data_IF_863846388116
#
_entry.id   IF_863846388116
#
_cell.length_a   1.000
_cell.length_b   1.000
_cell.length_c   1.000
_cell.angle_alpha   90.00
_cell.angle_beta   90.00
_cell.angle_gamma   90.00
#
_symmetry.space_group_name_H-M   'P 1'
#
loop_
_entity.id
_entity.type
_entity.pdbx_description
1 polymer ?
#
# COMPACT_ATOMS: atom_id res chain seq x y z
N UNK A 1 21.65 -45.39 32.44
CA UNK A 1 20.01 -44.31 32.19
C UNK A 1 19.65 -43.30 32.23
N UNK A 2 19.68 -43.01 33.69
CA UNK A 2 18.81 -41.40 34.59
C UNK A 2 19.82 -40.47 33.67
N UNK A 3 21.26 -40.77 33.78
CA UNK A 3 22.41 -39.08 33.00
C UNK A 3 21.93 -39.52 31.30
N UNK A 4 21.53 -40.38 30.58
CA UNK A 4 21.19 -40.45 29.28
C UNK A 4 19.81 -39.68 29.00
N UNK A 5 18.81 -40.22 29.77
CA UNK A 5 17.69 -39.44 29.77
C UNK A 5 17.65 -38.01 30.28
N UNK A 6 17.87 -37.82 31.13
CA UNK A 6 18.38 -36.28 31.28
C UNK A 6 19.20 -35.05 30.28
N UNK A 7 20.37 -36.19 29.81
CA UNK A 7 20.82 -35.18 28.33
C UNK A 7 19.80 -35.52 27.27
N UNK A 8 18.95 -36.33 27.01
CA UNK A 8 17.82 -35.97 25.89
C UNK A 8 17.06 -35.25 26.22
N UNK A 9 16.38 -35.04 27.46
CA UNK A 9 15.56 -33.75 27.96
C UNK A 9 15.91 -32.48 27.75
N UNK A 10 17.06 -32.73 28.43
CA UNK A 10 17.76 -30.98 27.87
C UNK A 10 17.86 -30.45 26.65
N UNK A 11 18.40 -31.74 26.05
CA UNK A 11 18.69 -31.35 23.93
C UNK A 11 17.14 -31.19 23.32
N UNK A 12 16.29 -31.95 23.81
CA UNK A 12 14.85 -31.67 23.20
C UNK A 12 14.63 -30.15 23.75
N UNK A 13 15.14 -29.73 25.16
CA UNK A 13 14.10 -28.66 25.49
C UNK A 13 15.57 -27.38 24.98
N UNK A 14 16.44 -27.74 24.78
CA UNK A 14 17.51 -26.48 24.16
C UNK A 14 16.88 -26.90 22.37
N UNK A 15 16.74 -27.85 21.73
CA UNK A 15 16.42 -27.60 20.26
C UNK A 15 14.63 -27.23 20.10
N UNK A 16 13.76 -27.18 21.10
CA UNK A 16 12.53 -26.38 21.32
C UNK A 16 12.89 -25.03 21.43
N UNK A 17 13.26 -24.56 21.86
CA UNK A 17 13.98 -23.23 22.49
C UNK A 17 14.51 -22.46 20.88
N UNK A 18 15.19 -22.84 20.22
CA UNK A 18 15.77 -22.67 18.78
C UNK A 18 14.64 -22.37 18.43
N UNK A 19 13.63 -23.53 17.86
CA UNK A 19 12.66 -23.74 16.72
C UNK A 19 11.42 -22.24 17.34
N UNK A 20 11.17 -22.11 18.83
CA UNK A 20 10.71 -21.27 18.91
C UNK A 20 10.82 -20.00 18.30
N UNK A 21 12.45 -19.31 19.26
CA UNK A 21 13.32 -18.49 18.44
C UNK A 21 13.34 -17.91 16.99
N UNK A 22 13.12 -18.39 15.90
CA UNK A 22 13.38 -18.37 14.69
C UNK A 22 11.85 -18.28 14.36
N UNK A 23 10.89 -19.09 14.81
CA UNK A 23 9.58 -18.58 14.73
C UNK A 23 9.02 -17.55 14.88
N UNK A 24 9.31 -16.90 16.06
CA UNK A 24 9.06 -15.96 16.76
C UNK A 24 10.21 -14.46 16.06
N UNK A 25 11.45 -14.80 15.09
CA UNK A 25 11.71 -13.78 14.22
C UNK A 25 10.91 -13.52 12.97
N UNK A 26 10.71 -14.97 12.47
CA UNK A 26 10.06 -15.17 11.09
C UNK A 26 9.33 -13.93 11.14
N UNK A 27 7.84 -14.32 12.42
CA UNK A 27 6.84 -13.38 12.29
C UNK A 27 6.86 -11.94 12.24
N UNK A 28 7.90 -12.04 13.45
CA UNK A 28 7.97 -10.23 13.26
C UNK A 28 8.89 -9.09 12.08
N UNK A 29 9.67 -10.10 11.15
CA UNK A 29 10.09 -10.15 9.68
C UNK A 29 8.91 -10.24 8.80
N UNK A 30 7.84 -10.91 8.50
CA UNK A 30 6.87 -10.61 8.10
C UNK A 30 6.08 -9.55 8.32
N UNK A 31 6.15 -8.73 9.52
CA UNK A 31 5.30 -7.89 10.03
C UNK A 31 6.09 -6.65 9.49
N UNK A 32 7.74 -6.65 9.58
CA UNK A 32 8.33 -5.27 9.06
C UNK A 32 8.11 -5.49 7.50
N UNK A 33 8.21 -6.54 6.99
CA UNK A 33 8.43 -6.19 5.45
C UNK A 33 7.18 -5.69 5.03
N UNK A 34 5.91 -5.96 4.91
CA UNK A 34 4.69 -5.60 5.00
C UNK A 34 4.95 -4.20 4.89
N UNK A 35 5.30 -3.75 6.42
CA UNK A 35 5.19 -2.37 6.89
C UNK A 35 5.82 -1.52 5.94
N UNK A 36 7.08 -2.23 5.60
CA UNK A 36 8.41 -1.31 4.73
C UNK A 36 7.35 -1.21 3.18
N UNK A 37 7.27 -2.26 2.87
CA UNK A 37 6.35 -1.91 1.40
C UNK A 37 5.50 -1.15 1.22
N UNK A 38 4.35 -1.32 2.24
CA UNK A 38 3.21 -0.67 2.71
C UNK A 38 3.66 1.18 2.62
N UNK A 39 5.27 1.31 3.66
CA UNK A 39 5.65 2.90 3.36
C UNK A 39 6.41 3.06 2.33
N UNK A 40 7.13 2.27 1.54
CA UNK A 40 7.53 2.38 -0.05
C UNK A 40 6.23 2.41 -1.30
N UNK A 41 5.13 2.05 -0.77
CA UNK A 41 4.29 2.37 -1.91
C UNK A 41 3.73 3.37 -1.53
N UNK A 42 3.13 3.89 -0.58
CA UNK A 42 3.28 5.21 0.50
C UNK A 42 3.51 6.42 -0.69
N UNK A 43 5.29 6.09 -0.71
CA UNK A 43 5.90 7.38 -1.41
C UNK A 43 6.12 7.59 -3.03
N UNK A 44 5.74 6.37 -3.17
CA UNK A 44 5.45 6.30 -5.00
C UNK A 44 3.96 6.81 -5.33
N UNK A 45 3.13 6.18 -4.20
CA UNK A 45 1.81 7.02 -4.52
C UNK A 45 1.75 8.21 -4.69
N UNK A 46 2.28 9.23 -3.41
CA UNK A 46 2.37 10.25 -3.27
C UNK A 46 3.44 11.46 -4.32
N UNK A 47 4.34 10.44 -4.77
CA UNK A 47 4.52 11.11 -6.73
C UNK A 47 3.58 11.04 -7.51
N UNK A 48 3.10 10.21 -7.74
CA UNK A 48 1.82 9.88 -8.75
C UNK A 48 0.72 10.84 -8.32
N UNK A 49 0.76 11.34 -7.65
CA UNK A 49 -0.13 12.43 -7.18
C UNK A 49 0.12 13.46 -8.04
N UNK A 50 0.84 13.73 -8.68
CA UNK A 50 1.34 14.93 -9.44
C UNK A 50 0.89 14.68 -11.06
N UNK A 51 0.55 13.51 -11.33
CA UNK A 51 -0.38 13.41 -12.63
C UNK A 51 -1.64 13.72 -12.51
N UNK A 52 -2.17 13.81 -11.14
CA UNK A 52 -4.02 14.08 -11.02
C UNK A 52 -3.88 15.82 -10.74
N UNK A 53 -2.76 16.40 -10.06
CA UNK A 53 -3.31 17.91 -9.11
C UNK A 53 -3.34 18.59 -10.28
N UNK A 54 -4.16 19.64 -9.50
CA UNK A 54 -4.49 20.74 -10.15
C UNK A 54 -3.87 22.08 -10.36
N UNK A 55 -3.86 23.15 -11.07
CA UNK A 55 -3.42 24.00 -10.73
C UNK A 55 -3.83 25.15 -9.58
N UNK A 56 -3.09 25.43 -8.85
CA UNK A 56 -2.67 25.18 -6.93
C UNK A 56 -2.56 24.58 -6.53
N UNK A 57 -2.89 23.29 -6.54
CA UNK A 57 -2.20 22.05 -5.92
C UNK A 57 -1.39 21.73 -5.00
N UNK A 58 -0.58 21.41 -3.70
CA UNK A 58 0.41 21.52 -3.10
C UNK A 58 1.23 19.58 -3.51
N UNK A 59 2.20 19.55 -4.19
CA UNK A 59 2.54 18.03 -4.64
C UNK A 59 3.50 18.34 -3.87
N UNK A 60 4.32 16.89 -3.05
CA UNK A 60 5.57 16.61 -2.52
C UNK A 60 6.37 16.08 -3.65
N UNK A 61 7.78 16.48 -3.37
CA UNK A 61 8.66 16.38 -4.21
C UNK A 61 9.74 14.90 -3.80
N UNK A 62 10.30 14.61 -5.12
CA UNK A 62 11.15 13.14 -4.43
C UNK A 62 12.08 13.48 -2.86
N UNK A 63 12.35 14.72 -2.71
CA UNK A 63 13.29 15.13 -1.70
C UNK A 63 12.48 15.65 -0.52
N UNK A 64 11.11 15.84 -0.63
CA UNK A 64 10.30 15.72 0.52
C UNK A 64 10.18 17.61 0.67
N UNK A 65 10.24 18.36 0.12
CA UNK A 65 9.91 19.39 -0.29
C UNK A 65 8.59 19.52 -0.94
N UNK A 66 8.09 20.43 -1.16
CA UNK A 66 6.66 21.12 -1.34
C UNK A 66 6.51 21.76 -2.64
N UNK A 67 6.28 21.52 -3.64
CA UNK A 67 5.69 22.50 -4.90
C UNK A 67 4.27 22.66 -5.31
N UNK A 68 4.01 24.11 -5.65
CA UNK A 68 2.70 24.78 -5.99
C UNK A 68 2.52 24.52 -7.23
N UNK A 69 1.52 23.61 -8.03
CA UNK A 69 1.27 23.12 -9.26
C UNK A 69 0.85 24.62 -9.58
N UNK A 70 1.84 25.17 -10.85
CA UNK A 70 1.15 27.24 -11.63
C UNK A 70 0.27 26.77 -12.27
N UNK A 71 -0.53 27.35 -12.64
CA UNK A 71 -1.37 27.61 -14.07
C UNK A 71 -0.20 28.17 -15.44
N UNK A 72 1.34 28.46 -14.96
CA UNK A 72 1.52 29.79 -15.67
C UNK A 72 2.05 28.92 -17.12
N UNK A 73 2.26 27.37 -16.56
CA UNK A 73 2.90 26.61 -17.53
C UNK A 73 2.05 24.91 -18.20
N UNK A 74 1.63 25.64 -19.25
CA UNK A 74 0.62 24.01 -19.51
C UNK A 74 1.83 23.23 -20.18
N UNK A 75 2.26 22.46 -19.28
CA UNK A 75 3.23 21.46 -19.40
C UNK A 75 2.45 20.20 -18.76
N UNK A 76 2.73 19.13 -19.72
CA UNK A 76 1.80 17.81 -20.14
C UNK A 76 2.21 17.56 -18.16
N UNK A 77 1.28 16.50 -17.87
CA UNK A 77 1.34 15.90 -16.28
C UNK A 77 2.43 14.77 -16.18
N UNK A 78 3.08 14.47 -17.23
CA UNK A 78 3.96 13.46 -17.39
C UNK A 78 5.02 14.00 -17.42
N UNK A 79 5.40 15.45 -18.04
CA UNK A 79 6.59 16.20 -17.87
C UNK A 79 6.80 16.77 -17.05
N UNK A 80 5.65 17.44 -16.07
CA UNK A 80 5.75 17.91 -14.83
C UNK A 80 6.23 16.90 -13.85
N UNK A 81 6.15 15.64 -13.72
CA UNK A 81 6.21 14.84 -12.94
C UNK A 81 7.76 14.41 -12.95
N UNK A 82 8.04 13.75 -14.72
CA UNK A 82 9.59 13.65 -14.75
C UNK A 82 10.75 15.16 -13.82
N UNK A 83 10.02 16.39 -14.37
CA UNK A 83 10.99 17.43 -13.96
C UNK A 83 10.83 17.56 -12.12
N UNK A 84 9.60 17.10 -11.63
CA UNK A 84 9.80 17.42 -10.19
C UNK A 84 10.23 16.02 -9.22
N UNK A 85 10.15 14.78 -10.13
CA UNK A 85 10.63 13.84 -9.22
C UNK A 85 11.97 13.05 -9.82
N UNK A 86 12.18 13.05 -10.87
CA UNK A 86 13.45 12.96 -11.65
C UNK A 86 13.67 11.65 -11.62
N UNK A 87 12.48 11.07 -11.97
CA UNK A 87 12.04 9.86 -12.56
C UNK A 87 10.42 9.84 -13.21
N UNK A 88 10.93 8.50 -14.30
CA UNK A 88 9.74 8.33 -14.82
C UNK A 88 8.51 7.68 -14.26
N UNK A 89 6.88 8.42 -14.02
CA UNK A 89 5.99 8.00 -13.57
C UNK A 89 5.40 6.57 -13.82
N UNK A 90 5.92 5.81 -14.37
CA UNK A 90 5.56 4.40 -15.13
C UNK A 90 6.29 3.37 -14.55
N UNK A 91 7.49 3.72 -13.91
CA UNK A 91 8.49 2.91 -12.67
C UNK A 91 8.06 3.10 -11.58
N UNK A 92 7.30 4.07 -11.16
CA UNK A 92 6.41 3.43 -9.48
C UNK A 92 5.44 3.19 -9.41
N UNK A 93 4.21 3.35 -11.26
CA UNK A 93 3.56 2.45 -11.14
C UNK A 93 3.87 0.46 -10.85
N UNK A 94 4.91 0.53 -11.92
CA UNK A 94 5.65 -1.27 -11.59
C UNK A 94 6.50 -1.27 -10.20
N UNK A 95 6.77 -0.60 -9.77
CA UNK A 95 7.42 -0.76 -8.24
C UNK A 95 6.08 -0.84 -7.58
N UNK A 96 5.34 -0.14 -7.37
CA UNK A 96 3.86 -0.19 -6.47
C UNK A 96 3.31 -2.07 -6.72
N UNK A 97 3.16 -1.87 -8.25
CA UNK A 97 2.65 -3.63 -8.55
C UNK A 97 3.47 -4.68 -7.79
N UNK A 98 4.63 -4.34 -7.84
CA UNK A 98 5.63 -5.68 -7.65
C UNK A 98 5.90 -5.48 -5.87
N UNK A 99 5.23 -4.39 -5.23
CA UNK A 99 5.46 -4.73 -3.47
C UNK A 99 3.95 -5.08 -3.01
N UNK A 100 2.97 -4.66 -3.68
CA UNK A 100 1.52 -4.99 -3.47
C UNK A 100 1.82 -6.84 -3.85
N UNK A 101 2.29 -7.18 -4.91
CA UNK A 101 2.44 -8.52 -5.06
C UNK A 101 3.39 -9.68 -4.16
N UNK A 102 4.06 -8.82 -3.86
CA UNK A 102 5.25 -9.14 -2.59
C UNK A 102 4.69 -9.49 -1.30
N UNK A 103 3.81 -8.82 -1.02
CA UNK A 103 3.38 -9.18 0.47
C UNK A 103 2.20 -9.68 0.25
N UNK A 104 1.58 -9.71 -0.73
CA UNK A 104 0.35 -10.95 -0.75
C UNK A 104 -0.12 -11.40 -0.01
N UNK A 105 1.09 -12.54 0.43
CA UNK A 105 1.01 -13.80 1.52
C UNK A 105 1.33 -13.60 2.40
N UNK A 106 1.94 -11.98 3.22
CA UNK A 106 2.68 -11.92 4.26
C UNK A 106 1.24 -11.42 5.70
N UNK A 107 0.36 -11.97 5.18
CA UNK A 107 -1.10 -12.28 6.16
C UNK A 107 -1.54 -13.11 7.27
N UNK A 108 -0.44 -14.26 7.13
CA UNK A 108 -0.65 -15.55 7.94
C UNK A 108 -0.91 -15.28 9.59
N UNK A 109 -1.70 -15.74 10.47
CA UNK A 109 -2.52 -16.09 11.70
C UNK A 109 -1.29 -15.52 13.09
N UNK A 110 0.09 -15.75 12.57
CA UNK A 110 0.76 -15.42 12.96
C UNK A 110 1.40 -14.06 13.40
N UNK A 111 1.07 -13.32 12.04
CA UNK A 111 1.12 -12.36 12.02
C UNK A 111 0.42 -11.12 13.10
N UNK A 112 -0.88 -11.61 13.59
CA UNK A 112 -2.03 -10.80 13.82
C UNK A 112 -1.55 -10.10 15.43
N UNK A 113 -2.20 -8.83 15.64
CA UNK A 113 -1.99 -8.51 17.21
C UNK A 113 -2.01 -9.31 18.28
N UNK A 114 -2.44 -10.67 18.05
CA UNK A 114 -2.64 -11.28 19.05
C UNK A 114 -0.71 -11.86 19.38
N UNK A 115 -0.33 -12.32 18.31
CA UNK A 115 1.04 -12.58 17.82
C UNK A 115 2.32 -11.42 18.06
N UNK A 116 1.86 -10.52 17.50
CA UNK A 116 3.10 -9.52 17.26
C UNK A 116 2.33 -7.80 17.32
N UNK A 117 3.10 -7.46 18.73
CA UNK A 117 2.54 -6.36 18.84
C UNK A 117 2.58 -5.16 18.15
N UNK A 118 3.36 -5.23 17.62
CA UNK A 118 4.13 -3.86 16.31
C UNK A 118 3.27 -3.66 15.15
N UNK A 119 2.10 -4.50 14.94
CA UNK A 119 1.76 -4.51 13.72
C UNK A 119 0.58 -3.46 13.65
N UNK A 120 0.00 -2.31 12.77
CA UNK A 120 -0.79 -1.75 12.84
C UNK A 120 -1.56 -2.06 12.22
N UNK A 121 -1.96 -3.63 11.68
CA UNK A 121 -3.05 -3.88 11.18
C UNK A 121 -4.39 -4.55 11.61
N UNK A 122 -5.89 -4.39 11.65
CA UNK A 122 -6.97 -4.64 12.80
C UNK A 122 -7.02 -6.03 12.75
N UNK A 123 -7.58 -6.30 13.54
CA UNK A 123 -8.11 -7.83 14.34
C UNK A 123 -8.73 -8.53 12.72
N UNK A 124 -9.65 -7.53 12.20
CA UNK A 124 -10.32 -7.66 11.37
C UNK A 124 -10.16 -8.34 9.95
N UNK A 125 -8.45 -8.50 9.48
CA UNK A 125 -7.98 -9.29 8.49
C UNK A 125 -7.77 -10.11 8.83
N UNK A 126 -7.70 -10.81 10.36
CA UNK A 126 -7.99 -12.79 10.27
C UNK A 126 -9.42 -12.83 10.86
N UNK A 127 -10.24 -12.08 10.95
CA UNK A 127 -12.02 -12.18 11.36
C UNK A 127 -12.57 -12.55 10.51
N UNK A 128 -12.04 -11.65 8.93
CA UNK A 128 -13.04 -11.58 7.92
C UNK A 128 -12.32 -11.76 6.51
N UNK A 129 -11.40 -12.80 6.78
CA UNK A 129 -10.30 -12.77 5.47
C UNK A 129 -10.60 -12.70 4.33
N UNK A 130 -11.98 -13.56 3.28
CA UNK A 130 -12.75 -12.98 2.37
C UNK A 130 -12.62 -11.07 2.20
N UNK A 131 -13.16 -10.81 2.81
CA UNK A 131 -13.36 -9.23 2.60
C UNK A 131 -11.87 -8.49 2.76
N UNK A 132 -11.11 -9.12 3.39
CA UNK A 132 -9.68 -7.97 3.50
C UNK A 132 -9.28 -8.78 2.04
N UNK A 133 -9.32 -9.96 1.66
CA UNK A 133 -8.66 -10.69 0.62
C UNK A 133 -9.04 -9.99 -0.70
N UNK A 134 -10.55 -9.59 -0.77
CA UNK A 134 -11.12 -8.61 -1.71
C UNK A 134 -10.72 -7.44 -1.91
N UNK A 135 -10.62 -6.25 -0.81
CA UNK A 135 -10.47 -5.55 -0.81
C UNK A 135 -8.36 -5.10 -1.34
N UNK A 136 -7.79 -6.20 -0.86
CA UNK A 136 -6.16 -6.37 -1.10
C UNK A 136 -6.31 -6.62 -2.88
N UNK A 137 -7.14 -7.34 -3.46
CA UNK A 137 -7.12 -7.86 -4.33
C UNK A 137 -7.48 -6.59 -5.83
N UNK A 138 -8.78 -5.82 -5.08
CA UNK A 138 -9.12 -4.63 -5.74
C UNK A 138 -7.89 -3.40 -6.24
N UNK A 139 -6.70 -3.54 -4.64
CA UNK A 139 -5.78 -2.63 -5.07
C UNK A 139 -4.60 -3.68 -5.92
N UNK A 140 -4.36 -4.51 -5.92
CA UNK A 140 -3.71 -5.72 -6.99
C UNK A 140 -3.94 -5.33 -8.64
N UNK A 141 -5.32 -5.48 -8.92
CA UNK A 141 -6.26 -4.91 -10.08
C UNK A 141 -5.50 -3.48 -10.20
N UNK A 142 -5.98 -2.53 -9.61
CA UNK A 142 -6.07 -1.03 -9.47
C UNK A 142 -4.45 -0.82 -9.92
N UNK A 143 -3.18 -0.91 -9.35
CA UNK A 143 -2.35 -1.23 -9.97
C UNK A 143 -1.81 -1.78 -10.87
N UNK A 144 -2.60 -2.88 -11.61
CA UNK A 144 -1.92 -3.82 -12.44
C UNK A 144 -2.71 -2.83 -14.02
N UNK A 145 -3.96 -2.04 -13.87
CA UNK A 145 -4.72 -1.25 -14.82
C UNK A 145 -3.70 0.14 -15.31
N UNK A 146 -3.49 0.32 -13.77
CA UNK A 146 -2.55 1.77 -13.81
C UNK A 146 -1.10 1.54 -14.74
N UNK A 147 -0.55 0.45 -14.45
CA UNK A 147 0.54 -0.14 -15.73
C UNK A 147 0.20 -0.27 -17.11
N UNK A 148 -0.84 -0.63 -16.90
CA UNK A 148 -1.48 -1.08 -18.90
C UNK A 148 -1.87 0.49 -18.86
N UNK A 149 -2.46 1.57 -18.51
CA UNK A 149 -2.38 2.72 -19.30
C UNK A 149 -0.96 3.61 -19.36
N UNK A 150 -0.14 3.55 -18.60
CA UNK A 150 1.07 3.51 -19.10
C UNK A 150 1.76 3.30 -20.72
N UNK A 151 1.30 1.79 -20.57
CA UNK A 151 1.98 1.18 -21.84
C UNK A 151 0.98 1.71 -23.17
N UNK A 152 -0.57 2.18 -22.86
CA UNK A 152 -1.79 2.68 -23.69
C UNK A 152 -1.36 4.34 -24.09
N UNK A 153 -0.47 4.86 -22.97
CA UNK A 153 -0.24 6.20 -23.27
C UNK A 153 -0.98 7.25 -23.15
N UNK A 154 -2.56 7.23 -22.60
CA UNK A 154 -3.53 7.75 -22.30
C UNK A 154 -3.88 8.64 -20.69
N UNK A 155 -3.45 10.13 -21.38
CA UNK A 155 -3.43 10.46 -20.12
C UNK A 155 -4.75 10.46 -19.41
N UNK A 156 -6.13 10.62 -19.61
CA UNK A 156 -7.26 10.45 -18.90
C UNK A 156 -7.39 8.65 -18.58
N UNK A 157 -6.52 7.92 -19.03
CA UNK A 157 -6.61 6.85 -18.85
C UNK A 157 -5.30 6.29 -17.22
N UNK A 158 -4.60 6.99 -17.25
CA UNK A 158 -3.79 6.90 -16.15
C UNK A 158 -3.82 7.68 -14.72
N UNK A 159 -4.82 9.26 -15.22
CA UNK A 159 -5.26 10.01 -14.49
C UNK A 159 -6.61 9.06 -13.62
N UNK A 160 -7.55 8.22 -14.56
CA UNK A 160 -8.12 7.29 -13.76
C UNK A 160 -7.56 6.80 -13.10
N UNK A 161 -6.67 5.63 -13.48
CA UNK A 161 -5.92 4.70 -12.75
C UNK A 161 -5.39 4.99 -11.17
N UNK A 162 -4.56 5.94 -11.55
CA UNK A 162 -4.49 6.81 -10.34
C UNK A 162 -5.15 6.61 -9.14
N UNK A 163 -6.01 7.57 -9.32
CA UNK A 163 -7.18 7.75 -8.42
C UNK A 163 -8.14 6.47 -8.28
N UNK A 164 -8.41 5.45 -9.21
CA UNK A 164 -8.14 3.96 -8.49
C UNK A 164 -8.04 3.46 -7.56
N UNK A 165 -6.13 3.39 -8.11
CA UNK A 165 -5.26 3.58 -6.80
C UNK A 165 -5.48 2.99 -5.68
N UNK A 166 -5.37 4.81 -5.39
CA UNK A 166 -5.67 5.12 -4.44
C UNK A 166 -7.19 4.88 -3.88
N UNK A 167 -8.25 5.22 -4.66
CA UNK A 167 -9.43 4.80 -3.50
C UNK A 167 -8.91 3.21 -3.22
N UNK A 168 -8.39 2.09 -3.93
CA UNK A 168 -8.69 0.79 -3.25
C UNK A 168 -7.81 0.59 -2.42
N UNK A 169 -6.79 1.41 -2.05
CA UNK A 169 -5.75 1.73 -0.50
C UNK A 169 -6.14 2.21 0.31
N UNK A 170 -7.24 3.37 0.18
CA UNK A 170 -7.78 4.14 0.95
C UNK A 170 -9.12 3.24 1.55
N UNK A 171 -9.84 2.35 0.70
CA UNK A 171 -10.46 1.63 1.19
C UNK A 171 -10.23 0.27 2.29
N UNK A 172 -9.32 -0.18 1.56
CA UNK A 172 -8.37 -1.37 2.40
C UNK A 172 -7.71 -0.90 3.66
N UNK A 173 -7.23 0.48 3.64
CA UNK A 173 -7.12 0.77 4.82
C UNK A 173 -8.12 1.38 6.39
N UNK A 174 -8.86 1.82 5.44
CA UNK A 174 -10.25 2.23 6.33
C UNK A 174 -10.73 1.09 7.31
N UNK A 175 -11.17 -0.23 6.67
CA UNK A 175 -11.19 -1.15 6.82
C UNK A 175 -10.52 -1.90 8.22
N UNK A 176 -8.90 -2.02 8.09
CA UNK A 176 -8.40 -3.14 7.99
C UNK A 176 -6.94 -2.71 8.79
N UNK A 177 -6.76 -1.69 8.84
CA UNK A 177 -5.89 -0.87 9.33
C UNK A 177 -6.17 0.27 10.84
N UNK A 178 -5.54 0.03 11.61
CA UNK A 178 -5.63 0.92 12.73
C UNK A 178 -5.21 2.25 12.31
N UNK A 179 -6.36 2.83 12.19
CA UNK A 179 -5.86 4.57 12.38
C UNK A 179 -5.10 6.04 12.89
N UNK A 180 -4.31 5.70 12.60
CA UNK A 180 -3.06 6.51 14.02
C UNK A 180 -4.05 8.02 13.51
N UNK A 181 -3.97 8.57 14.94
CA UNK A 181 -4.76 10.24 14.66
C UNK A 181 -4.03 11.24 14.22
N UNK A 182 -2.79 11.03 13.90
CA UNK A 182 -2.01 11.96 12.94
C UNK A 182 -2.45 11.55 11.39
N UNK A 183 -2.71 10.66 11.04
CA UNK A 183 -3.12 9.81 9.75
C UNK A 183 -4.31 10.33 9.48
N UNK A 184 -5.50 10.38 10.27
CA UNK A 184 -7.00 10.86 10.17
C UNK A 184 -7.27 11.12 8.62
N UNK A 185 -6.46 12.57 8.48
CA UNK A 185 -6.59 13.07 7.23
C UNK A 185 -6.29 12.77 6.01
N UNK A 186 -5.33 12.23 6.34
CA UNK A 186 -4.61 11.42 4.82
C UNK A 186 -5.16 10.04 4.50
N UNK A 187 -6.16 8.86 5.61
CA UNK A 187 -6.01 7.87 5.63
C UNK A 187 -7.28 7.90 5.84
N UNK A 188 -8.03 8.75 6.03
CA UNK A 188 -9.87 8.58 6.84
C UNK A 188 -10.34 9.35 5.71
N UNK A 189 -10.15 9.95 4.70
CA UNK A 189 -10.94 10.44 3.19
C UNK A 189 -10.40 9.42 1.51
N UNK A 190 -9.57 8.19 2.07
CA UNK A 190 -9.07 7.87 0.67
C UNK A 190 -8.08 8.92 0.30
N UNK A 191 -6.70 8.59 -0.07
CA UNK A 191 -5.95 9.30 -0.55
C UNK A 191 -6.31 10.53 -1.55
N UNK A 192 -7.44 10.21 -2.27
CA UNK A 192 -7.94 10.96 -3.32
C UNK A 192 -9.17 12.34 -2.34
N UNK A 193 -9.29 12.34 -0.97
CA UNK A 193 -9.22 13.18 -0.19
C UNK A 193 -9.07 14.94 -0.31
N UNK A 194 -8.48 14.86 -1.40
CA UNK A 194 -7.50 16.10 -1.32
C UNK A 194 -7.84 16.73 -3.11
N UNK A 195 -7.80 15.63 -3.65
CA UNK A 195 -7.60 15.96 -5.31
C UNK A 195 -8.86 15.69 -6.01
N UNK A 196 -9.87 17.07 -5.94
CA UNK A 196 -11.11 17.09 -6.39
C UNK A 196 -11.19 16.40 -8.14
N UNK A 197 -9.83 16.26 -8.91
CA UNK A 197 -9.64 15.51 -9.75
C UNK A 197 -10.60 13.60 -9.88
N UNK A 198 -10.51 13.13 -8.18
CA UNK A 198 -10.77 11.97 -7.79
C UNK A 198 -11.95 11.53 -7.66
N UNK A 199 -12.84 12.43 -7.26
CA UNK A 199 -13.92 12.77 -7.05
C UNK A 199 -15.12 12.01 -7.38
N UNK A 200 -15.19 12.12 -9.17
CA UNK A 200 -15.87 11.50 -9.68
C UNK A 200 -16.10 9.75 -10.30
N UNK A 201 -14.47 9.56 -9.69
CA UNK A 201 -14.08 8.51 -9.62
C UNK A 201 -14.47 7.67 -8.57
N UNK A 202 -14.86 8.59 -7.23
CA UNK A 202 -15.15 7.90 -5.76
C UNK A 202 -16.93 7.31 -5.78
N UNK A 203 -17.37 8.48 -7.07
CA UNK A 203 -18.85 8.34 -7.26
C UNK A 203 -19.19 6.71 -8.25
N UNK A 204 -17.95 6.45 -8.92
CA UNK A 204 -18.04 5.30 -9.96
C UNK A 204 -18.22 4.08 -8.93
N UNK A 205 -17.09 3.74 -7.95
CA UNK A 205 -16.73 2.89 -7.25
C UNK A 205 -17.97 2.74 -6.21
N UNK A 206 -18.45 3.76 -5.74
CA UNK A 206 -19.77 4.07 -4.96
C UNK A 206 -20.99 3.13 -5.13
N UNK A 207 -21.10 3.32 -6.42
CA UNK A 207 -22.28 2.46 -7.46
C UNK A 207 -22.12 2.05 -7.74
N UNK A 208 -21.02 1.15 -7.85
CA UNK A 208 -20.25 -0.16 -8.38
C UNK A 208 -18.90 -0.15 -7.86
N UNK A 209 -18.68 -1.14 -7.05
CA UNK A 209 -17.72 -1.49 -6.38
C UNK A 209 -17.18 -2.41 -7.60
N UNK A 210 -17.43 -3.06 -8.27
CA UNK A 210 -16.31 -3.74 -9.45
C UNK A 210 -15.59 -2.88 -10.48
N UNK A 211 -16.37 -1.34 -10.48
CA UNK A 211 -15.13 -0.40 -11.18
C UNK A 211 -14.08 -0.53 -10.98
N UNK A 212 -13.59 -0.31 -9.86
CA UNK A 212 -11.82 -0.70 -9.60
C UNK A 212 -11.13 -1.99 -10.38
N UNK A 213 -11.97 -2.76 -11.06
CA UNK A 213 -11.22 -3.83 -11.46
C UNK A 213 -11.37 -3.34 -13.17
N UNK A 214 -11.98 -2.49 -13.57
CA UNK A 214 -12.55 -1.92 -14.80
C UNK A 214 -11.22 -1.38 -15.48
#
# INVERSE_FOLDING_TARGET
MKIILNILITLVIFLSSINFSFAEEEKQTMVDVRQQAMQAMWTRLERLATLIALPGDAVTSSDGSTIIISNQNKMEPLETYSLIHAREAKQDGIEIYNLLAQVQDFWPRKTSVAHVKSTNAERLVWIIPEAFNRYYSDAVHASRNLNKAFEEENPESIKRSVCMLALSCGRCHAAFRKVRFDNLKKEGRGWTGNYTACWSYKNEVTLNSSAIRK
#
